data_IF_824353011760
#
_entry.id   IF_824353011760
#
_cell.length_a   1.000
_cell.length_b   1.000
_cell.length_c   1.000
_cell.angle_alpha   90.00
_cell.angle_beta   90.00
_cell.angle_gamma   90.00
#
_symmetry.space_group_name_H-M   'P 1'
#
loop_
_entity.id
_entity.type
_entity.pdbx_description
1 polymer ?
#
# COMPACT_ATOMS: atom_id res chain seq x y z
N UNK A 1 -3.15 -1.96 23.12
CA UNK A 1 -1.63 -1.81 23.07
C UNK A 1 -1.51 -0.64 22.80
N UNK A 2 -1.36 0.48 23.45
CA UNK A 2 -0.88 1.87 23.29
C UNK A 2 0.69 2.16 23.24
N UNK A 3 1.76 2.45 22.40
CA UNK A 3 3.16 2.97 22.60
C UNK A 3 3.17 4.75 21.62
N UNK A 4 4.61 5.16 21.71
CA UNK A 4 4.65 6.23 21.01
C UNK A 4 4.32 6.58 19.75
N UNK A 5 4.08 4.82 18.75
CA UNK A 5 4.06 5.12 17.09
C UNK A 5 2.38 4.88 17.21
N UNK A 6 1.71 3.99 17.85
CA UNK A 6 0.23 3.48 18.00
C UNK A 6 0.00 3.24 18.82
N UNK A 7 -1.46 3.32 18.43
CA UNK A 7 -2.50 3.16 19.80
C UNK A 7 -3.26 1.64 18.99
N UNK A 8 -3.73 0.73 19.24
CA UNK A 8 -3.81 -0.42 18.77
C UNK A 8 -4.92 -1.52 19.79
N UNK A 9 -5.93 -1.64 19.14
CA UNK A 9 -6.88 -3.03 19.49
C UNK A 9 -6.81 -4.60 18.99
N UNK A 10 -6.15 -5.01 19.51
CA UNK A 10 -5.76 -6.47 18.66
C UNK A 10 -6.61 -7.57 19.21
N UNK A 11 -7.60 -8.25 18.55
CA UNK A 11 -8.07 -9.37 19.31
C UNK A 11 -7.94 -11.01 18.37
N UNK A 12 -7.58 -11.89 18.66
CA UNK A 12 -7.62 -13.15 18.07
C UNK A 12 -6.69 -14.22 18.57
N UNK A 13 -6.23 -15.32 18.04
CA UNK A 13 -5.94 -16.57 17.98
C UNK A 13 -4.45 -16.97 16.93
N UNK A 14 -3.16 -17.52 17.16
CA UNK A 14 -2.32 -17.79 16.21
C UNK A 14 -2.11 -19.23 17.00
N UNK A 15 -2.42 -20.46 15.51
CA UNK A 15 -1.44 -21.85 16.01
C UNK A 15 -0.04 -22.32 15.50
N UNK A 16 1.02 -22.40 15.81
CA UNK A 16 1.47 -22.98 14.98
C UNK A 16 1.17 -23.80 14.52
N UNK A 17 2.09 -24.42 13.19
CA UNK A 17 2.09 -25.70 12.20
C UNK A 17 2.32 -26.77 12.96
N UNK A 18 1.34 -28.49 13.39
CA UNK A 18 1.83 -28.86 14.08
C UNK A 18 2.90 -29.82 13.93
N UNK A 19 4.11 -29.51 12.72
CA UNK A 19 5.29 -30.01 12.03
C UNK A 19 5.72 -28.72 11.59
N UNK A 20 7.17 -28.47 11.98
CA UNK A 20 8.27 -27.61 11.17
C UNK A 20 8.31 -27.88 9.67
N UNK A 21 8.11 -26.65 9.66
CA UNK A 21 8.15 -26.21 7.65
C UNK A 21 7.35 -26.70 7.38
N UNK A 22 6.19 -27.15 7.77
CA UNK A 22 4.88 -27.21 6.78
C UNK A 22 4.45 -25.67 6.56
N UNK A 23 4.10 -24.90 7.37
CA UNK A 23 3.38 -23.50 7.79
C UNK A 23 3.88 -22.49 8.73
N UNK A 24 3.85 -21.35 8.64
CA UNK A 24 4.13 -20.28 10.06
C UNK A 24 2.97 -20.50 10.68
N UNK A 25 1.77 -21.23 10.36
CA UNK A 25 0.87 -20.93 11.64
C UNK A 25 -0.82 -20.86 10.52
N UNK A 26 -1.73 -20.90 11.51
CA UNK A 26 -2.82 -20.77 10.98
C UNK A 26 -2.91 -19.20 11.99
N UNK A 27 -3.65 -18.34 11.90
CA UNK A 27 -4.23 -16.99 12.34
C UNK A 27 -5.29 -16.64 12.20
N UNK A 28 -6.16 -16.12 13.30
CA UNK A 28 -7.36 -15.50 13.32
C UNK A 28 -7.09 -14.26 14.46
N UNK A 29 -6.43 -13.11 13.64
CA UNK A 29 -6.58 -11.64 14.48
C UNK A 29 -7.49 -11.00 13.56
N UNK A 30 -8.06 -9.72 14.46
CA UNK A 30 -9.16 -9.20 14.24
C UNK A 30 -8.30 -7.82 14.85
N UNK A 31 -8.61 -6.52 15.14
CA UNK A 31 -8.41 -5.23 15.64
C UNK A 31 -9.00 -3.90 14.70
N UNK A 32 -8.51 -2.99 15.41
CA UNK A 32 -8.70 -1.31 15.29
C UNK A 32 -7.17 -0.44 15.62
N UNK A 33 -7.10 0.34 14.89
CA UNK A 33 -5.56 0.99 14.81
C UNK A 33 -6.84 2.72 14.79
N UNK A 34 -6.61 3.11 16.19
CA UNK A 34 -6.87 4.58 16.37
C UNK A 34 -6.24 5.56 15.95
N UNK A 35 -5.06 5.13 16.39
CA UNK A 35 -3.87 5.94 15.37
C UNK A 35 -2.40 4.86 15.19
N UNK A 36 -1.54 5.44 13.81
CA UNK A 36 -0.20 4.49 13.70
C UNK A 36 0.41 5.56 13.06
N UNK A 37 1.52 6.06 13.46
CA UNK A 37 2.33 6.18 11.98
C UNK A 37 2.98 5.48 11.03
N UNK A 38 2.39 5.71 10.35
CA UNK A 38 2.56 4.66 8.67
C UNK A 38 3.76 3.93 8.59
N UNK A 39 4.85 4.60 9.04
CA UNK A 39 6.39 4.25 8.79
C UNK A 39 6.52 2.71 9.57
N UNK A 40 5.76 2.80 10.91
CA UNK A 40 5.47 2.14 11.61
C UNK A 40 5.04 0.62 11.59
N UNK A 41 4.25 0.67 10.38
CA UNK A 41 3.09 -0.09 10.24
C UNK A 41 3.73 -1.47 9.98
N UNK A 42 5.00 -1.66 8.64
CA UNK A 42 5.10 -2.32 8.67
C UNK A 42 5.83 -3.47 9.79
N UNK A 43 6.46 -2.46 10.92
CA UNK A 43 6.90 -3.29 12.05
C UNK A 43 5.70 -4.10 12.96
N UNK A 44 4.91 -4.00 12.52
CA UNK A 44 3.70 -4.74 13.28
C UNK A 44 2.90 -6.14 12.69
N UNK A 45 3.40 -6.40 11.11
CA UNK A 45 3.08 -7.42 10.58
C UNK A 45 4.17 -8.29 11.34
N UNK A 46 3.54 -9.92 10.73
CA UNK A 46 3.50 -10.93 11.31
C UNK A 46 4.92 -11.33 10.72
N UNK A 47 6.11 -11.91 11.07
CA UNK A 47 7.29 -12.00 10.43
C UNK A 47 7.37 -12.86 8.96
N UNK A 48 6.35 -13.75 8.81
CA UNK A 48 5.71 -14.58 7.84
C UNK A 48 5.98 -14.02 6.83
N UNK A 49 5.47 -12.80 6.73
CA UNK A 49 5.55 -12.27 5.68
C UNK A 49 6.05 -11.08 5.05
N UNK A 50 7.05 -11.29 4.68
CA UNK A 50 9.02 -10.79 4.58
C UNK A 50 8.33 -9.60 3.29
N UNK A 51 8.28 -10.36 2.59
CA UNK A 51 7.97 -9.38 1.10
C UNK A 51 7.15 -8.51 1.15
N UNK A 52 5.98 -8.48 1.60
CA UNK A 52 5.33 -7.11 1.81
C UNK A 52 5.28 -6.37 2.84
N UNK A 53 5.68 -6.59 4.01
CA UNK A 53 6.64 -6.29 5.13
C UNK A 53 7.76 -5.03 4.69
N UNK A 54 8.75 -5.82 4.04
CA UNK A 54 9.82 -4.87 3.33
C UNK A 54 9.37 -3.73 2.05
N UNK A 55 8.56 -4.49 1.22
CA UNK A 55 8.06 -3.27 0.75
C UNK A 55 7.43 -2.63 1.01
N UNK A 56 6.11 -2.52 1.93
CA UNK A 56 5.77 -1.40 2.79
C UNK A 56 7.02 -0.72 3.45
N UNK A 57 7.69 -1.02 4.66
CA UNK A 57 9.16 -0.36 5.12
C UNK A 57 9.91 0.29 4.38
N UNK A 58 9.91 0.20 2.89
CA UNK A 58 10.80 0.73 2.05
C UNK A 58 9.94 1.77 1.33
N UNK A 59 8.69 1.40 1.19
CA UNK A 59 7.73 2.65 0.48
C UNK A 59 6.78 3.21 1.31
N UNK A 60 6.46 3.12 2.24
CA UNK A 60 5.91 4.37 3.84
C UNK A 60 7.06 4.81 4.51
N UNK A 61 7.51 5.85 3.66
CA UNK A 61 8.59 7.03 4.15
C UNK A 61 7.81 7.93 5.44
N UNK A 62 6.65 8.39 5.77
CA UNK A 62 5.97 9.20 6.84
C UNK A 62 4.18 8.79 6.28
N UNK A 63 4.08 9.55 7.28
CA UNK A 63 2.32 9.33 7.57
C UNK A 63 1.34 9.32 8.64
N UNK A 64 0.53 9.59 9.11
CA UNK A 64 -0.31 9.47 10.18
C UNK A 64 -1.62 8.69 9.62
N UNK A 65 -1.92 7.46 10.13
CA UNK A 65 -2.42 6.64 9.89
C UNK A 65 -4.24 6.72 10.95
N UNK A 66 -5.12 6.63 10.73
CA UNK A 66 -6.35 6.77 11.78
C UNK A 66 -7.49 6.04 11.50
N UNK A 67 -8.30 5.96 11.98
CA UNK A 67 -9.81 4.83 11.72
C UNK A 67 -9.52 3.69 11.60
N UNK A 68 -8.37 2.72 11.64
CA UNK A 68 -7.45 1.81 10.96
C UNK A 68 -8.94 0.60 11.61
N UNK A 69 -8.90 -0.35 10.34
CA UNK A 69 -9.03 -1.48 10.74
C UNK A 69 -8.54 -3.29 10.48
N UNK A 70 -8.74 -4.39 10.45
CA UNK A 70 -7.49 -5.16 9.72
C UNK A 70 -8.59 -6.52 10.73
N UNK A 71 -8.60 -7.20 9.72
CA UNK A 71 -8.88 -9.04 9.61
C UNK A 71 -7.69 -9.93 9.02
N UNK A 72 -7.14 -10.83 9.43
CA UNK A 72 -6.26 -11.58 8.75
C UNK A 72 -6.68 -13.04 9.46
N UNK A 73 -7.12 -14.11 8.57
CA UNK A 73 -7.79 -15.20 9.18
C UNK A 73 -7.24 -16.33 7.88
N UNK A 74 -6.52 -17.46 8.17
CA UNK A 74 -6.25 -18.17 7.33
C UNK A 74 -5.13 -18.26 7.80
N UNK A 75 -4.76 -19.91 6.96
CA UNK A 75 -3.22 -20.38 6.81
C UNK A 75 -2.14 -19.43 6.35
N UNK A 76 -1.07 -19.14 7.05
CA UNK A 76 0.28 -18.29 6.67
C UNK A 76 0.51 -18.88 5.73
N UNK A 77 0.82 -20.16 5.02
CA UNK A 77 1.38 -20.85 3.56
C UNK A 77 0.50 -19.59 2.69
N UNK A 78 -0.59 -19.82 2.63
CA UNK A 78 -1.38 -18.63 1.71
C UNK A 78 -1.60 -17.93 1.09
N UNK A 79 -1.24 -16.68 2.43
CA UNK A 79 -1.15 -15.21 2.24
C UNK A 79 -0.18 -15.27 0.64
N UNK A 80 -0.91 -14.02 0.17
CA UNK A 80 -1.76 -13.03 0.55
C UNK A 80 -3.09 -13.62 -0.02
N UNK A 81 -3.19 -14.84 0.21
CA UNK A 81 -4.46 -15.87 0.14
C UNK A 81 -5.24 -15.31 -1.53
N UNK A 82 -4.31 -14.97 -2.34
CA UNK A 82 -5.16 -15.17 -4.18
C UNK A 82 -6.32 -15.60 -3.98
N UNK A 83 -6.53 -16.72 -3.60
CA UNK A 83 -7.47 -17.71 -3.69
C UNK A 83 -8.17 -17.38 -2.24
N UNK A 84 -9.54 -16.84 -2.10
CA UNK A 84 -10.09 -16.40 -1.20
C UNK A 84 -10.70 -17.22 0.06
N UNK A 85 -10.63 -18.37 -0.72
CA UNK A 85 -11.34 -20.14 0.31
C UNK A 85 -10.45 -20.26 1.06
N UNK A 86 -8.72 -19.79 1.10
CA UNK A 86 -7.90 -20.18 1.44
C UNK A 86 -7.53 -19.20 2.90
N UNK A 87 -8.39 -18.20 2.81
CA UNK A 87 -8.31 -17.16 4.00
C UNK A 87 -8.55 -15.74 3.51
N UNK A 88 -8.45 -14.99 4.34
CA UNK A 88 -9.05 -13.40 4.74
C UNK A 88 -7.83 -12.83 5.05
N UNK A 89 -7.21 -11.72 4.30
CA UNK A 89 -6.45 -10.59 4.76
C UNK A 89 -7.15 -9.47 4.09
N UNK A 90 -7.76 -8.03 5.22
CA UNK A 90 -8.28 -7.33 4.92
C UNK A 90 -7.41 -6.14 5.79
N UNK A 91 -7.51 -4.54 5.51
CA UNK A 91 -6.81 -3.76 6.12
C UNK A 91 -7.79 -2.49 5.37
N UNK A 92 -8.07 -1.29 6.27
CA UNK A 92 -8.89 -0.55 5.88
C UNK A 92 -8.23 0.49 6.56
N UNK A 93 -7.47 1.52 5.83
CA UNK A 93 -7.48 2.96 7.12
C UNK A 93 -7.28 4.37 6.60
N UNK A 94 -7.74 5.36 7.24
CA UNK A 94 -7.32 6.48 6.93
C UNK A 94 -6.02 6.77 6.78
N UNK A 95 -5.25 7.59 5.66
CA UNK A 95 -4.01 8.33 5.79
C UNK A 95 -3.87 9.85 5.55
N UNK A 96 -3.16 10.57 6.79
CA UNK A 96 -3.03 12.12 6.64
C UNK A 96 -1.51 11.79 6.33
N UNK A 97 -1.01 13.34 5.39
CA UNK A 97 0.21 13.75 5.60
C UNK A 97 1.76 12.69 4.55
N UNK A 98 0.52 11.92 4.43
CA UNK A 98 1.54 10.17 3.77
C UNK A 98 2.47 10.82 2.38
N UNK A 99 3.83 10.20 2.60
CA UNK A 99 5.19 10.33 2.03
C UNK A 99 5.02 8.61 1.21
N UNK A 100 4.96 8.74 0.38
CA UNK A 100 5.12 7.07 -0.41
C UNK A 100 6.36 7.23 -1.57
N UNK A 101 6.90 5.64 -1.43
CA UNK A 101 7.90 5.72 -2.25
C UNK A 101 7.69 4.62 -3.33
N UNK A 102 6.83 4.54 -4.12
CA UNK A 102 6.66 3.36 -4.33
C UNK A 102 7.47 2.40 -5.10
N UNK A 103 8.33 3.33 -6.04
CA UNK A 103 9.81 2.92 -6.85
C UNK A 103 10.87 3.48 -7.07
N UNK A 104 11.99 3.00 -6.72
CA UNK A 104 13.12 3.38 -6.21
C UNK A 104 13.69 4.25 -7.25
N UNK A 105 12.72 4.11 -8.62
CA UNK A 105 13.67 5.62 -9.43
C UNK A 105 12.30 6.37 -9.39
N UNK A 106 11.17 6.67 -9.15
CA UNK A 106 9.78 7.33 -9.63
C UNK A 106 10.28 8.34 -8.47
N UNK A 107 9.99 9.79 -8.27
CA UNK A 107 9.10 10.59 -7.66
C UNK A 107 8.69 9.61 -6.19
N UNK A 108 8.75 10.54 -5.04
CA UNK A 108 8.09 10.65 -4.29
C UNK A 108 6.42 10.91 -4.54
N UNK A 109 5.55 10.35 -3.87
CA UNK A 109 4.37 11.17 -3.18
C UNK A 109 4.25 11.43 -2.47
N UNK A 110 4.47 13.33 -1.90
CA UNK A 110 4.51 13.99 -0.69
C UNK A 110 2.87 14.23 -0.02
N UNK A 111 2.84 14.45 0.72
CA UNK A 111 1.49 15.13 1.25
C UNK A 111 -0.17 13.95 0.75
N UNK A 112 0.37 12.84 0.60
CA UNK A 112 -1.13 11.96 0.35
C UNK A 112 -2.28 12.08 1.42
N UNK A 113 -3.22 12.50 1.22
CA UNK A 113 -4.11 12.79 2.31
C UNK A 113 -5.51 11.84 1.71
N UNK A 114 -5.98 10.74 1.85
CA UNK A 114 -6.66 9.35 1.60
C UNK A 114 -6.97 8.47 2.67
N UNK A 115 -7.39 7.10 1.82
CA UNK A 115 -7.94 6.15 2.81
C UNK A 115 -6.85 5.11 1.48
N UNK A 116 -6.67 3.95 2.43
CA UNK A 116 -5.72 2.80 2.00
C UNK A 116 -6.88 1.23 2.52
N UNK A 117 -6.63 0.37 0.78
CA UNK A 117 -7.33 -1.02 1.54
C UNK A 117 -6.78 -1.76 0.87
N UNK A 118 -6.59 -2.57 1.98
CA UNK A 118 -5.87 -4.54 1.14
C UNK A 118 -7.19 -5.43 1.30
N UNK A 119 -7.53 -5.92 0.30
CA UNK A 119 -8.04 -7.31 0.50
C UNK A 119 -7.27 -8.34 -0.60
N UNK A 120 -7.07 -9.23 0.30
CA UNK A 120 -6.52 -10.77 -0.10
C UNK A 120 -5.71 -10.04 -0.71
N UNK A 121 -4.79 -10.29 -1.57
CA UNK A 121 -4.06 -9.83 -2.75
C UNK A 121 -4.17 -8.71 -3.52
N UNK A 122 -5.13 -8.25 -3.15
CA UNK A 122 -5.34 -6.38 -4.02
C UNK A 122 -5.09 -5.24 -2.86
N UNK A 123 -4.28 -4.11 -3.71
CA UNK A 123 -4.46 -3.34 -2.63
C UNK A 123 -4.69 -2.10 -3.44
N UNK A 124 -5.16 -1.07 -2.97
CA UNK A 124 -5.89 -0.20 -3.29
C UNK A 124 -6.15 1.21 -2.40
N UNK A 125 -5.00 2.24 -2.87
CA UNK A 125 -5.21 3.41 -2.33
C UNK A 125 -6.32 4.59 -3.47
N UNK A 126 -7.27 5.58 -2.29
CA UNK A 126 -7.80 6.58 -3.28
C UNK A 126 -7.19 8.01 -1.96
N UNK A 127 -6.68 8.71 -3.44
CA UNK A 127 -6.14 9.98 -2.77
C UNK A 127 -7.18 10.67 -2.99
N UNK A 128 -7.34 11.74 -2.19
CA UNK A 128 -8.34 13.03 -2.11
C UNK A 128 -7.09 14.48 -2.64
N UNK A 129 -6.15 14.07 -1.92
CA UNK A 129 -5.01 15.11 -2.53
C UNK A 129 -3.55 13.95 -2.13
N UNK A 130 -3.09 14.50 -3.24
CA UNK A 130 -1.35 14.04 -3.22
C UNK A 130 -0.72 15.29 -3.62
N UNK A 131 0.76 15.01 -3.99
CA UNK A 131 1.66 16.29 -4.75
C UNK A 131 2.77 15.45 -5.34
N UNK A 132 3.09 15.50 -6.40
CA UNK A 132 4.59 15.35 -6.90
C UNK A 132 5.56 16.05 -7.52
N UNK A 133 6.57 16.56 -6.65
CA UNK A 133 6.80 18.22 -7.04
C UNK A 133 6.41 19.28 -6.32
N UNK A 134 5.80 20.09 -7.29
CA UNK A 134 4.42 21.43 -7.08
C UNK A 134 2.87 20.83 -8.12
N UNK A 135 2.90 19.78 -8.74
CA UNK A 135 1.81 19.11 -9.28
C UNK A 135 1.11 18.82 -7.93
N UNK A 136 -0.30 18.90 -8.46
CA UNK A 136 -1.44 18.88 -7.10
C UNK A 136 -2.31 17.76 -7.93
N UNK A 137 -2.16 16.35 -7.49
CA UNK A 137 -3.43 15.43 -7.92
C UNK A 137 -4.81 15.53 -6.80
N UNK A 138 -5.72 16.31 -7.62
CA UNK A 138 -6.86 16.20 -6.62
C UNK A 138 -7.98 15.05 -6.23
N UNK A 139 -7.62 13.92 -6.81
CA UNK A 139 -7.89 12.69 -6.97
C UNK A 139 -6.78 12.47 -7.55
N UNK A 140 -6.59 10.99 -6.90
CA UNK A 140 -5.48 10.06 -7.32
C UNK A 140 -6.08 8.13 -7.03
N UNK A 141 -6.23 7.61 -7.51
CA UNK A 141 -6.28 5.93 -7.42
C UNK A 141 -4.88 5.91 -7.72
N UNK A 142 -4.57 4.05 -6.59
CA UNK A 142 -3.34 3.83 -7.05
C UNK A 142 -3.72 1.90 -6.69
N UNK A 143 -3.88 1.27 -7.79
CA UNK A 143 -4.41 -0.18 -7.59
C UNK A 143 -3.41 -0.92 -7.95
N UNK A 144 -3.13 -2.36 -7.06
CA UNK A 144 -1.94 -3.34 -7.16
C UNK A 144 -3.36 -4.10 -7.34
N UNK A 145 -3.51 -5.05 -8.40
CA UNK A 145 -4.34 -6.01 -8.50
C UNK A 145 -4.26 -7.68 -7.46
N UNK A 146 -2.16 -7.69 -7.90
CA UNK A 146 -2.01 -9.05 -7.27
C UNK A 146 -0.82 -8.84 -6.58
N UNK A 147 -0.58 -8.75 -5.35
CA UNK A 147 0.65 -8.60 -5.10
C UNK A 147 1.56 -9.75 -4.58
N UNK A 148 0.71 -10.81 -5.04
CA UNK A 148 1.36 -12.03 -4.86
C UNK A 148 1.95 -12.45 -6.43
N UNK A 149 2.08 -11.24 -7.36
CA UNK A 149 2.22 -11.90 -8.91
C UNK A 149 4.17 -11.22 -8.65
N UNK A 150 4.79 -12.60 -9.77
CA UNK A 150 6.03 -12.82 -9.64
C UNK A 150 6.50 -11.05 -10.29
N UNK A 151 5.65 -10.31 -10.45
CA UNK A 151 5.97 -9.25 -11.16
C UNK A 151 4.23 -8.02 -10.98
N UNK A 152 4.28 -7.42 -9.73
CA UNK A 152 2.79 -6.68 -9.15
C UNK A 152 2.95 -5.45 -9.93
N UNK A 153 2.25 -5.48 -10.54
CA UNK A 153 1.66 -3.99 -11.28
C UNK A 153 0.69 -3.04 -10.76
N UNK A 154 1.43 -2.04 -10.94
CA UNK A 154 0.59 -0.62 -9.99
C UNK A 154 0.19 -0.21 -11.10
N UNK A 155 -1.21 0.22 -11.33
CA UNK A 155 -2.13 1.06 -11.96
C UNK A 155 -2.04 2.57 -11.39
N UNK A 156 -2.22 3.23 -12.11
CA UNK A 156 -2.42 4.74 -11.27
C UNK A 156 -3.59 5.61 -12.27
N UNK A 157 -4.47 6.46 -11.68
CA UNK A 157 -5.16 6.68 -12.46
C UNK A 157 -5.68 8.63 -11.34
N UNK A 158 -5.18 9.46 -11.83
CA UNK A 158 -5.84 10.51 -11.54
C UNK A 158 -6.21 11.92 -11.99
N UNK A 159 -6.78 13.25 -10.99
CA UNK A 159 -6.76 14.08 -11.82
C UNK A 159 -6.00 15.67 -11.05
N UNK A 160 -4.80 15.75 -12.13
CA UNK A 160 -3.40 16.09 -11.96
C UNK A 160 -3.30 17.82 -12.26
N UNK A 161 -3.83 18.83 -11.19
CA UNK A 161 -2.93 19.86 -12.14
C UNK A 161 -1.41 19.99 -11.98
N UNK A 162 -0.68 20.10 -13.20
CA UNK A 162 0.89 19.89 -13.36
C UNK A 162 0.84 21.03 -14.04
N UNK A 163 2.28 21.61 -14.25
CA UNK A 163 2.80 22.59 -14.87
C UNK A 163 3.43 22.00 -15.80
N UNK A 164 3.46 22.64 -16.90
CA UNK A 164 4.34 22.20 -18.43
C UNK A 164 5.79 21.88 -17.72
N UNK A 165 6.42 22.69 -16.63
CA UNK A 165 7.96 22.10 -16.37
C UNK A 165 7.73 20.83 -15.49
N UNK A 166 7.09 20.51 -14.84
CA UNK A 166 6.87 18.94 -13.63
C UNK A 166 6.31 18.27 -14.49
N UNK A 167 5.58 18.31 -15.74
CA UNK A 167 5.32 17.29 -17.17
C UNK A 167 6.72 16.73 -17.38
N UNK A 168 7.21 18.03 -17.97
CA UNK A 168 8.71 17.17 -18.85
C UNK A 168 9.57 16.32 -18.22
N UNK A 169 9.48 17.13 -16.51
CA UNK A 169 10.63 16.33 -15.44
C UNK A 169 10.12 15.40 -15.13
N UNK A 170 8.91 15.01 -14.76
CA UNK A 170 8.32 13.48 -14.60
C UNK A 170 8.55 12.67 -15.79
N UNK A 171 8.20 12.75 -17.28
CA UNK A 171 8.88 11.88 -18.15
C UNK A 171 9.92 12.00 -18.51
N UNK A 172 10.76 12.78 -18.11
CA UNK A 172 12.33 12.18 -17.80
C UNK A 172 13.12 11.92 -17.07
N UNK A 173 12.76 11.63 -15.83
CA UNK A 173 13.06 11.32 -14.35
C UNK A 173 11.97 9.70 -14.40
N UNK A 174 10.99 9.27 -14.92
CA UNK A 174 10.48 7.92 -14.83
C UNK A 174 10.48 7.30 -16.05
N UNK A 175 11.39 6.53 -15.44
CA UNK A 175 11.69 5.31 -16.98
C UNK A 175 10.86 4.85 -17.62
N UNK A 176 10.27 5.54 -18.87
CA UNK A 176 9.14 5.13 -19.72
C UNK A 176 9.51 4.12 -20.79
N UNK A 177 11.09 3.84 -20.73
CA UNK A 177 11.85 3.28 -22.43
C UNK A 177 12.38 1.78 -21.64
N UNK A 178 12.80 1.73 -20.29
CA UNK A 178 13.42 0.38 -20.47
C UNK A 178 13.09 -0.38 -19.02
N UNK A 179 12.08 -1.83 -19.37
CA UNK A 179 11.91 -2.69 -18.19
C UNK A 179 11.03 -3.73 -18.59
N UNK A 180 11.49 -4.76 -19.00
CA UNK A 180 10.93 -6.00 -19.26
C UNK A 180 10.19 -6.27 -18.42
N UNK A 181 8.27 -6.16 -18.14
CA UNK A 181 7.53 -6.72 -17.21
C UNK A 181 6.44 -5.42 -17.30
N UNK A 182 5.60 -5.34 -17.93
CA UNK A 182 4.61 -4.73 -18.06
C UNK A 182 4.42 -3.79 -17.17
N UNK A 183 4.49 -2.23 -17.57
CA UNK A 183 3.68 -1.28 -17.30
C UNK A 183 2.82 -0.54 -18.15
N UNK A 184 1.90 -1.34 -18.65
CA UNK A 184 0.19 -0.72 -19.52
C UNK A 184 -0.16 0.55 -18.74
N UNK A 185 0.09 1.57 -19.01
CA UNK A 185 -0.46 3.24 -19.13
C UNK A 185 -1.58 3.49 -19.53
N UNK A 186 -2.59 3.63 -18.82
CA UNK A 186 -3.57 4.87 -19.32
C UNK A 186 -3.79 5.89 -18.44
N UNK A 187 -2.51 6.88 -18.81
CA UNK A 187 -2.91 8.07 -17.77
C UNK A 187 -3.52 9.20 -19.03
N UNK A 188 -4.62 9.41 -18.52
CA UNK A 188 -5.71 10.63 -19.11
C UNK A 188 -5.33 11.48 -18.73
N UNK A 189 -4.76 12.34 -19.17
CA UNK A 189 -4.46 13.70 -18.69
C UNK A 189 -5.33 14.80 -19.22
N UNK A 190 -6.48 14.96 -18.47
CA UNK A 190 -7.11 15.89 -19.27
C UNK A 190 -6.90 17.37 -19.13
N UNK A 191 -6.26 18.19 -19.35
CA UNK A 191 -5.40 19.60 -19.42
C UNK A 191 -6.71 20.22 -19.92
N UNK A 192 -7.33 20.67 -18.94
CA UNK A 192 -7.85 21.89 -19.44
C UNK A 192 -7.48 23.37 -20.00
N UNK A 193 -7.32 23.31 -21.56
CA UNK A 193 -6.78 24.80 -21.89
C UNK A 193 -8.11 26.06 -21.53
N UNK A 194 -7.49 26.38 -20.45
CA UNK A 194 -8.45 27.84 -20.67
C UNK A 194 -7.43 29.20 -21.27
#
# INVERSE_FOLDING_TARGET
>A
MSNADAEVSVAGTWHAARQPGQSPGWVDLSGRVERARAAAVAGYLPNGIAGTRDWLAAAVLAGEVSDGRFELKGDLWHFPFRDASQGRFFVEAAIDRGRLRYHPAWPSVDRVKGAIRFENARMEIRAQEAYIYASRARSASAVVADLGADAAVLAIEGDIDTTGRDSVRFLRETPLVDGPGAFTRAVAIEGRRG
#
